data_IF_021952929669
#
_entry.id   IF_021952929669
#
_cell.length_a   1.000
_cell.length_b   1.000
_cell.length_c   1.000
_cell.angle_alpha   90.00
_cell.angle_beta   90.00
_cell.angle_gamma   90.00
#
_symmetry.space_group_name_H-M   'P 1'
#
loop_
_entity.id
_entity.type
_entity.pdbx_description
1 polymer ?
#
# COMPACT_ATOMS: atom_id res chain seq x y z
N UNK A 1 19.57 -1.51 -11.84
CA UNK A 1 17.99 -1.94 -11.39
C UNK A 1 17.24 -1.00 -11.90
N UNK A 2 16.23 -1.23 -12.44
CA UNK A 2 15.16 -0.70 -12.99
C UNK A 2 13.53 -1.19 -12.38
N UNK A 3 13.16 0.06 -11.47
CA UNK A 3 11.72 -0.12 -10.92
C UNK A 3 10.67 0.46 -11.93
N UNK A 4 9.59 -0.37 -12.02
CA UNK A 4 8.77 0.24 -13.32
C UNK A 4 7.40 0.18 -12.33
N UNK A 5 6.33 0.92 -12.57
CA UNK A 5 5.08 1.27 -11.70
C UNK A 5 4.10 1.28 -13.01
N UNK A 6 3.42 0.43 -12.79
CA UNK A 6 2.61 0.27 -13.87
C UNK A 6 1.08 0.12 -13.59
N UNK A 7 -0.13 0.51 -14.01
CA UNK A 7 -1.17 0.14 -13.66
C UNK A 7 -1.97 -1.12 -13.99
N UNK A 8 -2.23 -2.18 -13.27
CA UNK A 8 -2.72 -3.21 -13.90
C UNK A 8 -4.21 -3.41 -14.55
N UNK A 9 -3.69 -3.92 -15.59
CA UNK A 9 -4.78 -4.23 -16.68
C UNK A 9 -6.06 -5.42 -15.86
N UNK A 10 -7.24 -5.29 -16.49
CA UNK A 10 -7.95 -6.18 -16.04
C UNK A 10 -7.55 -8.25 -16.10
N UNK A 11 -7.26 -7.86 -17.09
CA UNK A 11 -6.52 -9.38 -17.42
C UNK A 11 -5.65 -9.76 -16.59
N UNK A 12 -5.17 -8.99 -15.79
CA UNK A 12 -4.11 -8.88 -14.94
C UNK A 12 -4.80 -9.26 -13.06
N UNK A 13 -5.78 -8.73 -13.16
CA UNK A 13 -6.07 -9.10 -11.84
C UNK A 13 -6.21 -10.36 -10.96
N UNK A 14 -6.29 -11.30 -12.03
CA UNK A 14 -5.43 -13.03 -11.48
C UNK A 14 -4.34 -12.76 -11.01
N UNK A 15 -3.37 -11.94 -11.48
CA UNK A 15 -1.99 -11.94 -10.73
C UNK A 15 -1.81 -11.15 -9.25
N UNK A 16 -2.88 -10.13 -9.82
CA UNK A 16 -3.00 -9.60 -8.34
C UNK A 16 -4.01 -10.38 -6.92
N UNK A 17 -4.47 -10.55 -7.38
CA UNK A 17 -5.57 -12.05 -6.25
C UNK A 17 -4.01 -13.03 -5.76
N UNK A 18 -3.45 -13.72 -6.96
CA UNK A 18 -2.32 -14.32 -5.74
C UNK A 18 -1.49 -13.41 -5.19
N UNK A 19 -1.03 -12.71 -5.59
CA UNK A 19 -0.01 -11.40 -5.04
C UNK A 19 -0.81 -10.74 -3.58
N UNK A 20 -1.85 -10.76 -3.90
CA UNK A 20 -2.90 -10.49 -2.61
C UNK A 20 -2.74 -11.98 -1.28
N UNK A 21 -2.60 -12.54 -1.68
CA UNK A 21 -3.07 -13.94 -0.87
C UNK A 21 -1.28 -13.94 -0.40
N UNK A 22 -0.07 -13.86 -0.98
CA UNK A 22 1.16 -13.74 -0.26
C UNK A 22 1.02 -12.51 0.57
N UNK A 23 0.83 -10.98 0.03
CA UNK A 23 0.62 -10.16 1.52
C UNK A 23 -0.24 -10.70 2.30
N UNK A 24 -1.16 -11.18 2.13
CA UNK A 24 -2.13 -11.41 3.45
C UNK A 24 -1.07 -12.94 4.28
N UNK A 25 -0.66 -13.41 3.47
CA UNK A 25 0.39 -14.40 4.36
C UNK A 25 1.19 -13.97 5.39
N UNK A 26 2.01 -12.89 4.81
CA UNK A 26 3.12 -12.10 5.40
C UNK A 26 2.40 -11.29 6.35
N UNK A 27 0.85 -10.57 6.36
CA UNK A 27 0.35 -9.93 7.58
C UNK A 27 -0.19 -10.83 8.49
N UNK A 28 -0.47 -12.49 8.25
CA UNK A 28 -0.92 -12.93 9.64
C UNK A 28 0.36 -13.31 10.52
N UNK A 29 1.44 -13.29 10.20
CA UNK A 29 2.50 -13.36 11.16
C UNK A 29 2.16 -12.07 11.82
N UNK A 30 1.68 -10.69 11.77
CA UNK A 30 1.93 -9.60 12.42
C UNK A 30 0.73 -9.24 13.41
N UNK A 31 -0.56 -9.79 12.63
CA UNK A 31 -1.79 -9.21 13.12
C UNK A 31 -2.60 -10.98 13.74
N UNK A 32 -1.86 -11.94 13.78
CA UNK A 32 -2.06 -13.48 14.08
C UNK A 32 -4.31 -13.95 13.02
N UNK A 33 -4.09 -13.54 11.91
CA UNK A 33 -5.34 -13.75 11.39
C UNK A 33 -4.78 -15.76 10.60
N UNK A 34 -5.95 -15.99 10.99
CA UNK A 34 -6.00 -17.55 10.25
C UNK A 34 -5.90 -17.50 8.89
N UNK A 35 -6.21 -18.81 9.08
CA UNK A 35 -6.08 -19.17 6.93
C UNK A 35 -7.58 -19.84 7.11
N UNK A 36 -9.02 -19.49 5.94
CA UNK A 36 -10.04 -19.91 5.80
C UNK A 36 -9.81 -21.74 5.75
N UNK A 37 -11.06 -22.38 6.01
CA UNK A 37 -11.14 -24.17 5.19
C UNK A 37 -11.02 -24.05 3.63
N UNK A 38 -11.37 -23.31 3.03
CA UNK A 38 -10.64 -23.00 1.79
C UNK A 38 -9.38 -22.61 0.93
N UNK A 39 -8.61 -22.65 1.99
CA UNK A 39 -6.96 -22.10 2.02
C UNK A 39 -6.52 -20.79 1.87
N UNK A 40 -7.76 -20.09 2.00
CA UNK A 40 -7.37 -18.53 1.45
C UNK A 40 -7.81 -17.78 2.95
N UNK A 41 -6.53 -16.73 2.84
CA UNK A 41 -6.65 -15.56 3.49
C UNK A 41 -7.75 -14.19 3.70
N UNK A 42 -8.42 -13.56 4.69
CA UNK A 42 -9.26 -12.96 4.11
C UNK A 42 -10.35 -12.80 3.63
N UNK A 43 -11.60 -12.35 4.07
CA UNK A 43 -13.27 -12.26 3.42
C UNK A 43 -12.78 -12.20 1.90
N UNK A 44 -13.61 -13.50 1.05
CA UNK A 44 -13.59 -13.03 -0.46
C UNK A 44 -14.15 -11.95 -0.84
N UNK A 45 -15.30 -11.38 -0.41
CA UNK A 45 -15.71 -10.41 -0.72
C UNK A 45 -15.36 -9.00 -0.59
N UNK A 46 -14.30 -8.83 0.51
CA UNK A 46 -13.62 -7.68 0.85
C UNK A 46 -12.30 -7.77 -0.43
N UNK A 47 -11.76 -8.91 -0.44
CA UNK A 47 -10.53 -8.75 -1.45
C UNK A 47 -11.19 -8.22 -2.88
N UNK A 48 -12.36 -8.87 -3.45
CA UNK A 48 -13.18 -8.37 -4.01
C UNK A 48 -13.77 -6.62 -4.71
N UNK A 49 -14.28 -6.36 -3.65
CA UNK A 49 -14.33 -4.73 -3.40
C UNK A 49 -12.48 -4.06 -4.09
N UNK A 50 -11.12 -4.37 -3.57
CA UNK A 50 -10.24 -4.14 -4.28
C UNK A 50 -10.71 -3.77 -5.73
N UNK A 51 -11.17 -4.75 -6.21
CA UNK A 51 -10.86 -4.79 -7.95
C UNK A 51 -12.04 -4.56 -8.53
N UNK A 52 -13.07 -4.18 -8.03
CA UNK A 52 -14.38 -3.66 -8.38
C UNK A 52 -14.87 -1.57 -7.73
N UNK A 53 -14.02 -1.80 -6.86
CA UNK A 53 -14.58 -0.51 -6.31
C UNK A 53 -13.48 0.34 -7.29
N UNK A 54 -14.95 1.44 -8.17
CA UNK A 54 -13.85 2.88 -8.87
C UNK A 54 -13.08 3.56 -8.42
N UNK A 55 -13.19 3.68 -6.85
CA UNK A 55 -11.92 4.67 -6.43
C UNK A 55 -10.86 3.95 -6.10
N UNK A 56 -10.45 2.70 -6.39
CA UNK A 56 -9.50 2.00 -6.48
C UNK A 56 -8.29 1.56 -7.70
N UNK A 57 -6.92 2.67 -7.50
CA UNK A 57 -6.48 2.09 -8.83
C UNK A 57 -5.06 1.40 -8.14
N UNK A 58 -4.86 0.06 -8.81
CA UNK A 58 -4.00 -0.96 -8.80
C UNK A 58 -3.15 -0.79 -9.62
N UNK A 59 -1.58 -1.14 -9.23
CA UNK A 59 -0.59 -1.30 -9.64
C UNK A 59 -0.02 -2.28 -9.90
N UNK A 60 0.81 -2.72 -10.68
CA UNK A 60 1.21 -4.12 -10.66
C UNK A 60 3.43 -3.19 -10.74
N UNK A 61 3.80 -3.68 -9.57
CA UNK A 61 5.50 -3.41 -9.23
C UNK A 61 6.32 -4.64 -10.44
N UNK A 62 7.21 -4.27 -10.78
CA UNK A 62 8.33 -4.41 -11.27
C UNK A 62 9.74 -4.35 -11.36
N UNK A 63 10.75 -5.11 -11.11
CA UNK A 63 11.94 -4.52 -11.10
C UNK A 63 12.77 -5.42 -12.07
N UNK A 64 13.53 -4.73 -13.23
CA UNK A 64 14.19 -5.64 -14.27
C UNK A 64 12.93 -6.51 -15.38
N UNK A 65 12.09 -6.00 -15.78
CA UNK A 65 10.78 -6.54 -15.91
C UNK A 65 10.69 -8.04 -14.93
N UNK A 66 10.90 -8.61 -14.07
CA UNK A 66 10.73 -9.42 -13.32
C UNK A 66 9.00 -8.46 -11.89
N UNK A 67 8.19 -9.94 -12.58
CA UNK A 67 7.06 -9.29 -10.90
C UNK A 67 7.65 -9.45 -9.58
N UNK A 68 7.49 -7.83 -8.89
CA UNK A 68 8.19 -7.61 -7.72
C UNK A 68 6.86 -7.67 -6.48
N UNK A 69 5.84 -6.91 -7.07
CA UNK A 69 4.98 -6.56 -6.03
C UNK A 69 3.59 -6.07 -6.62
N UNK A 70 2.91 -5.50 -5.76
CA UNK A 70 1.71 -4.32 -5.71
C UNK A 70 1.84 -3.78 -5.16
N UNK A 71 0.73 -1.66 -5.59
CA UNK A 71 0.05 -1.33 -4.89
C UNK A 71 -1.06 -0.41 -5.18
N UNK A 72 -2.34 -1.11 -3.75
CA UNK A 72 -3.49 -0.47 -3.62
C UNK A 72 -3.37 1.28 -3.52
N UNK A 73 -3.99 1.70 -4.83
CA UNK A 73 -4.59 3.33 -4.19
C UNK A 73 -5.54 3.54 -4.42
N UNK A 74 -6.68 4.24 -3.20
CA UNK A 74 -7.53 4.79 -2.82
C UNK A 74 -8.04 6.09 -2.85
N UNK A 75 -8.56 6.77 -4.00
CA UNK A 75 -9.35 8.13 -3.74
C UNK A 75 -10.52 7.57 -2.64
N UNK A 76 -10.66 9.22 -1.96
CA UNK A 76 -11.13 9.28 -0.68
C UNK A 76 -10.71 7.77 0.30
N UNK A 77 -10.02 8.86 1.15
CA UNK A 77 -8.84 7.98 2.26
C UNK A 77 -9.97 7.26 3.74
N UNK A 78 -9.43 6.47 4.07
CA UNK A 78 -10.27 5.75 5.21
C UNK A 78 -10.91 6.39 6.22
N UNK A 79 -10.12 7.62 6.67
CA UNK A 79 -10.06 8.55 7.65
C UNK A 79 -10.54 10.10 7.29
N UNK A 80 -9.95 9.80 6.50
CA UNK A 80 -10.05 11.49 6.05
C UNK A 80 -10.74 11.74 5.01
N UNK A 81 -11.63 10.55 4.39
CA UNK A 81 -12.63 10.75 3.41
C UNK A 81 -12.44 11.70 2.12
N UNK A 82 -13.40 12.00 1.18
CA UNK A 82 -12.88 12.37 0.10
C UNK A 82 -12.17 13.71 -0.56
N UNK A 83 -10.78 13.79 -1.65
CA UNK A 83 -10.16 14.97 -1.74
C UNK A 83 -8.86 14.23 -1.13
N UNK A 84 -8.57 13.33 0.00
CA UNK A 84 -7.60 12.59 -0.02
C UNK A 84 -7.39 11.23 -0.41
N UNK A 85 -6.20 10.88 -0.77
CA UNK A 85 -5.85 9.58 -1.05
C UNK A 85 -5.14 8.52 -0.09
N UNK A 86 -5.31 7.52 -0.19
CA UNK A 86 -4.55 6.45 0.88
C UNK A 86 -4.35 5.54 -0.22
N UNK A 87 -2.99 5.04 0.49
CA UNK A 87 -2.30 3.88 -0.10
C UNK A 87 -3.00 2.52 0.85
N UNK A 88 -3.84 2.00 -0.04
CA UNK A 88 -4.91 0.80 1.19
C UNK A 88 -3.92 -0.46 1.21
N UNK A 89 -3.26 -0.93 0.60
CA UNK A 89 -2.29 -1.96 -0.21
C UNK A 89 -1.03 -1.73 -0.66
N UNK A 90 0.17 -1.85 0.16
CA UNK A 90 1.49 -1.75 -0.21
C UNK A 90 2.43 -3.04 0.03
N UNK A 91 2.60 -4.11 -1.10
CA UNK A 91 3.54 -5.01 -0.63
C UNK A 91 4.50 -5.08 -2.20
N UNK A 92 5.93 -5.39 -1.73
CA UNK A 92 7.05 -5.79 -2.11
C UNK A 92 7.41 -7.44 -2.18
N UNK A 93 7.61 -8.24 -2.67
CA UNK A 93 8.22 -9.60 -2.48
C UNK A 93 9.63 -9.48 -2.05
N UNK A 94 9.57 -10.48 -0.70
CA UNK A 94 10.95 -10.77 0.38
C UNK A 94 11.99 -10.54 -0.72
N UNK A 95 12.09 -11.43 -1.83
CA UNK A 95 13.53 -11.19 -2.54
C UNK A 95 13.83 -10.37 -3.34
N UNK A 96 12.96 -8.69 -2.72
CA UNK A 96 12.88 -7.68 -3.45
C UNK A 96 13.14 -6.47 -2.43
N UNK A 97 12.51 -6.56 -1.09
CA UNK A 97 13.12 -6.33 0.10
C UNK A 97 14.50 -5.99 0.64
N UNK A 98 14.61 -4.54 1.18
CA UNK A 98 16.36 -3.82 2.09
C UNK A 98 16.53 -3.74 0.42
N UNK A 99 16.16 -3.01 -0.83
CA UNK A 99 17.57 -2.76 -2.23
C UNK A 99 16.43 -1.84 -2.59
N UNK A 100 16.12 -1.01 -1.44
CA UNK A 100 15.44 0.66 -2.02
C UNK A 100 14.20 0.78 -2.89
N UNK A 101 14.22 -0.62 -3.02
CA UNK A 101 12.70 -0.86 -4.19
C UNK A 101 11.17 -0.20 -3.92
N UNK A 102 11.00 -0.75 -2.69
CA UNK A 102 9.55 -0.21 -1.79
C UNK A 102 9.61 1.18 -1.71
N UNK A 103 10.92 2.30 -1.27
CA UNK A 103 10.97 3.60 -0.99
C UNK A 103 10.94 4.09 -2.76
N UNK A 104 11.50 3.77 -3.78
CA UNK A 104 11.16 4.31 -4.91
C UNK A 104 9.69 3.82 -5.86
N UNK A 105 9.18 2.99 -5.34
CA UNK A 105 7.62 2.49 -5.43
C UNK A 105 6.92 3.69 -5.20
N UNK A 106 7.20 3.88 -3.41
CA UNK A 106 6.14 4.88 -2.73
C UNK A 106 6.31 6.01 -3.43
N UNK A 107 7.62 6.51 -3.76
CA UNK A 107 7.83 8.01 -4.37
C UNK A 107 7.26 7.95 -6.01
N UNK A 108 7.37 7.03 -6.89
CA UNK A 108 6.34 6.88 -8.00
C UNK A 108 4.57 7.27 -7.91
N UNK A 109 4.07 6.32 -6.84
CA UNK A 109 3.03 6.49 -6.26
C UNK A 109 2.66 7.82 -6.24
N UNK A 110 3.49 8.42 -5.31
CA UNK A 110 2.86 10.04 -4.71
C UNK A 110 3.16 11.13 -5.86
N UNK A 111 4.07 10.86 -6.49
CA UNK A 111 4.25 11.63 -7.98
C UNK A 111 3.17 11.55 -8.79
N UNK A 112 2.52 10.19 -9.14
CA UNK A 112 1.35 10.09 -10.03
C UNK A 112 0.39 10.76 -9.55
N UNK A 113 -0.16 11.21 -8.75
CA UNK A 113 -1.06 11.78 -7.54
C UNK A 113 -0.80 12.60 -6.95
N UNK A 114 -1.33 14.47 -7.38
CA UNK A 114 -1.08 15.44 -7.18
C UNK A 114 -2.59 15.69 -5.59
N UNK A 115 -1.89 15.98 -4.48
CA UNK A 115 -3.00 16.55 -3.81
C UNK A 115 -2.56 15.83 -2.09
N UNK A 116 -3.41 15.76 -1.30
CA UNK A 116 -3.71 14.93 -0.17
C UNK A 116 -3.51 13.71 -0.05
N UNK A 117 -2.55 13.37 0.97
CA UNK A 117 -2.70 11.87 1.21
C UNK A 117 -2.39 11.57 2.47
N UNK A 118 -3.07 10.29 2.99
CA UNK A 118 -3.14 9.83 4.57
C UNK A 118 -2.57 8.14 3.95
N UNK A 119 -1.65 7.44 4.92
CA UNK A 119 -0.99 6.80 4.81
C UNK A 119 -0.77 6.25 6.02
N UNK A 120 -1.51 4.63 6.36
CA UNK A 120 -2.08 4.39 7.82
C UNK A 120 -1.25 2.79 8.42
N UNK A 121 -0.65 2.54 9.27
CA UNK A 121 -0.39 1.43 10.08
C UNK A 121 -1.16 1.10 11.16
N UNK A 122 -1.29 0.08 11.58
CA UNK A 122 -1.19 -1.14 12.82
C UNK A 122 -0.32 -0.71 13.66
N UNK A 123 -0.14 -0.92 15.28
CA UNK A 123 0.68 -0.75 15.83
C UNK A 123 1.51 -2.01 16.31
N UNK A 124 0.71 -3.20 15.31
CA UNK A 124 1.59 -4.24 15.56
C UNK A 124 2.84 -4.25 14.31
N UNK A 125 1.99 -3.48 13.70
CA UNK A 125 3.50 -3.01 12.29
C UNK A 125 4.66 -2.52 12.42
N UNK A 126 5.59 -2.75 13.49
CA UNK A 126 6.46 -1.76 13.41
C UNK A 126 7.31 -1.26 12.20
N UNK A 127 7.91 -2.60 11.36
CA UNK A 127 8.62 -2.51 10.34
C UNK A 127 7.77 -1.62 9.07
N UNK A 128 6.14 -1.69 9.24
CA UNK A 128 5.89 -0.50 8.16
C UNK A 128 5.81 1.07 8.76
N UNK A 129 5.85 0.87 9.99
CA UNK A 129 5.64 2.31 10.70
C UNK A 129 7.14 3.02 10.39
N UNK A 130 8.14 2.30 10.38
CA UNK A 130 9.66 2.50 10.29
C UNK A 130 9.91 2.68 8.84
N UNK A 131 9.18 2.03 7.81
CA UNK A 131 9.36 2.48 6.64
C UNK A 131 8.49 3.65 6.37
N UNK A 132 7.75 4.23 6.50
CA UNK A 132 6.74 5.04 6.34
C UNK A 132 7.16 6.06 6.15
N UNK A 133 7.57 5.97 7.86
CA UNK A 133 8.21 7.53 8.67
C UNK A 133 9.23 7.79 8.05
N UNK A 134 10.60 6.59 7.22
CA UNK A 134 11.81 7.23 6.48
C UNK A 134 11.18 7.63 5.06
N UNK A 135 10.24 7.29 4.19
CA UNK A 135 9.75 7.35 2.78
C UNK A 135 9.24 8.48 3.25
N UNK A 136 8.04 9.00 3.84
CA UNK A 136 7.21 10.34 3.82
C UNK A 136 8.43 11.67 4.22
N UNK A 137 9.13 11.27 5.51
CA UNK A 137 9.84 12.60 5.99
C UNK A 137 10.24 12.76 4.39
N UNK A 138 11.36 11.46 4.11
CA UNK A 138 12.46 12.11 3.09
C UNK A 138 11.57 12.69 1.84
N UNK A 139 10.63 12.17 1.37
CA UNK A 139 9.82 12.77 0.24
C UNK A 139 8.89 14.29 0.38
N UNK A 140 8.56 14.52 1.60
CA UNK A 140 8.25 15.80 1.97
C UNK A 140 8.89 16.44 2.50
N UNK A 141 10.52 16.21 2.39
CA UNK A 141 11.63 17.15 3.47
C UNK A 141 10.74 17.07 4.90
N UNK A 142 10.48 16.58 5.43
CA UNK A 142 9.75 15.92 6.96
C UNK A 142 8.41 16.91 7.08
N UNK A 143 8.13 17.63 5.80
CA UNK A 143 6.49 18.32 5.96
C UNK A 143 5.60 16.92 5.93
N UNK A 144 5.34 16.85 6.51
CA UNK A 144 4.19 15.80 6.96
C UNK A 144 3.44 15.68 8.59
N UNK A 145 2.30 15.18 8.74
CA UNK A 145 1.78 15.13 10.32
C UNK A 145 1.74 14.13 10.39
N UNK A 146 1.95 13.57 11.85
CA UNK A 146 1.56 12.21 12.43
C UNK A 146 0.62 11.77 13.40
N UNK A 147 -0.09 11.12 13.28
CA UNK A 147 -1.43 11.30 14.54
C UNK A 147 -2.03 9.41 14.70
N UNK A 148 -2.82 9.21 16.07
CA UNK A 148 -2.93 8.25 16.39
C UNK A 148 -4.29 8.02 15.19
N UNK A 149 -4.19 6.74 14.92
CA UNK A 149 -5.89 6.56 14.10
C UNK A 149 -6.99 6.81 15.18
N UNK A 150 -8.16 7.05 14.49
CA UNK A 150 -9.35 7.24 15.19
C UNK A 150 -10.12 6.09 15.66
N UNK A 151 -9.76 4.99 15.33
CA UNK A 151 -9.63 3.76 16.06
C UNK A 151 -9.20 3.08 17.12
N UNK A 152 -7.94 3.60 17.32
CA UNK A 152 -6.73 3.74 17.90
C UNK A 152 -5.51 2.30 17.61
N UNK A 153 -6.22 1.60 16.61
CA UNK A 153 -5.35 0.83 16.09
C UNK A 153 -4.20 0.86 15.40
N UNK A 154 -3.33 2.16 15.55
CA UNK A 154 -2.66 2.65 14.81
C UNK A 154 -1.75 4.07 14.65
N UNK A 155 -1.48 4.07 13.85
CA UNK A 155 -0.73 5.61 13.31
C UNK A 155 -1.32 5.76 12.14
N UNK A 156 -1.16 7.50 11.51
CA UNK A 156 -2.05 7.45 10.20
C UNK A 156 -0.85 9.05 9.79
N UNK A 157 0.28 8.87 8.59
CA UNK A 157 0.85 10.18 8.31
C UNK A 157 -0.41 10.66 7.55
N UNK A 158 -0.01 12.45 7.44
CA UNK A 158 -1.03 12.89 6.20
C UNK A 158 0.51 14.16 5.68
N UNK A 159 0.22 14.31 4.56
CA UNK A 159 0.68 15.34 3.69
C UNK A 159 0.22 15.79 2.97
N UNK A 160 0.66 16.75 1.67
CA UNK A 160 -0.07 17.76 0.78
C UNK A 160 1.48 18.29 -0.29
N UNK A 161 1.96 16.86 -1.16
CA UNK A 161 2.39 16.98 -2.05
C UNK A 161 1.70 18.28 -3.17
N UNK A 162 1.03 18.64 -3.35
CA UNK A 162 0.58 19.36 -4.29
C UNK A 162 1.31 20.85 -3.52
N UNK A 163 1.77 20.87 -2.71
CA UNK A 163 2.71 22.13 -1.64
C UNK A 163 4.15 22.08 -1.51
N UNK A 164 4.82 21.00 -1.93
CA UNK A 164 5.98 20.26 -2.08
C UNK A 164 6.88 20.76 -3.05
#
# INVERSE_FOLDING_TARGET
MRVELRQAREHEVPVLRRLMQLYLYDFAAIDDWAIGDDGLYGNAATIESFWTDPRMTSFLVRVDSALAGFVLVRDGAHFAGEGTRDISEFFILRRHRRRGIGTETARRVFDKFRGKWEVTQLTSNVEAQAFWRRVIGSYTGGRYDEQPRPDGKGVMQRFDNARL
#
